data_IF_145433944652
#
_entry.id   IF_145433944652
#
_cell.length_a   1.000
_cell.length_b   1.000
_cell.length_c   1.000
_cell.angle_alpha   90.00
_cell.angle_beta   90.00
_cell.angle_gamma   90.00
#
_symmetry.space_group_name_H-M   'P 1'
#
loop_
_entity.id
_entity.type
_entity.pdbx_description
1 polymer ?
#
# COMPACT_ATOMS: atom_id res chain seq x y z
N UNK A 1 -19.97 6.43 -3.38
CA UNK A 1 -19.91 7.20 -2.29
C UNK A 1 -18.58 7.72 -2.73
N UNK A 2 -18.29 9.06 -2.87
CA UNK A 2 -16.38 9.50 -3.06
C UNK A 2 -16.49 10.43 -1.60
N UNK A 3 -14.65 9.72 -0.86
CA UNK A 3 -14.31 9.99 -0.20
C UNK A 3 -14.44 11.32 0.55
N UNK A 4 -14.32 12.03 -0.05
CA UNK A 4 -13.89 13.69 0.16
C UNK A 4 -15.38 14.31 0.33
N UNK A 5 -16.27 13.96 -0.32
CA UNK A 5 -17.66 14.77 -0.10
C UNK A 5 -18.41 14.28 1.13
N UNK A 6 -17.75 13.95 2.04
CA UNK A 6 -17.69 13.43 3.65
C UNK A 6 -17.62 14.58 4.66
N UNK A 7 -16.52 15.22 3.77
CA UNK A 7 -15.58 16.33 4.65
C UNK A 7 -16.56 17.31 4.88
N UNK A 8 -16.53 18.05 6.25
CA UNK A 8 -16.59 19.53 5.83
C UNK A 8 -16.22 20.33 5.61
N UNK A 9 -16.41 21.89 4.65
CA UNK A 9 -15.85 22.65 4.14
C UNK A 9 -15.64 23.65 5.41
N UNK A 10 -13.50 23.94 4.93
CA UNK A 10 -13.65 25.50 5.90
C UNK A 10 -12.90 26.20 4.89
N UNK A 11 -13.52 27.51 5.19
CA UNK A 11 -12.69 28.91 5.41
C UNK A 11 -11.23 28.78 5.35
N UNK A 12 -10.06 28.83 3.86
CA UNK A 12 -8.82 28.36 4.14
C UNK A 12 -8.05 29.92 3.06
N UNK A 13 -7.56 30.84 3.54
CA UNK A 13 -6.32 31.68 3.23
C UNK A 13 -5.45 30.79 3.24
N UNK A 14 -5.02 30.59 1.75
CA UNK A 14 -3.43 30.38 1.06
C UNK A 14 -2.65 31.04 1.69
N UNK A 15 -2.74 32.67 1.04
CA UNK A 15 -2.37 33.33 0.65
C UNK A 15 -2.02 34.86 2.46
N UNK A 16 -2.80 34.71 2.72
CA UNK A 16 -2.80 35.50 4.11
C UNK A 16 -3.70 36.90 3.35
N UNK A 17 -4.34 37.10 2.57
CA UNK A 17 -4.53 38.22 2.11
C UNK A 17 -6.06 38.64 2.45
N UNK A 18 -6.84 37.95 3.11
CA UNK A 18 -8.30 37.97 3.66
C UNK A 18 -9.13 37.78 2.61
N UNK A 19 -8.76 36.94 1.60
CA UNK A 19 -9.72 36.08 0.53
C UNK A 19 -10.11 34.67 0.72
N UNK A 20 -10.37 34.15 2.15
CA UNK A 20 -10.69 32.69 2.60
C UNK A 20 -11.64 32.40 1.27
N UNK A 21 -10.84 31.49 0.88
CA UNK A 21 -12.22 30.26 0.00
C UNK A 21 -12.32 28.94 0.86
N UNK A 22 -13.81 28.66 0.26
CA UNK A 22 -14.31 27.75 0.52
C UNK A 22 -13.54 26.07 0.38
N UNK A 23 -13.20 25.34 0.85
CA UNK A 23 -12.59 24.44 0.66
C UNK A 23 -12.50 23.14 1.43
N UNK A 24 -12.85 21.87 0.91
CA UNK A 24 -12.86 20.75 1.81
C UNK A 24 -12.41 20.71 2.82
N UNK A 25 -12.56 20.28 3.60
CA UNK A 25 -11.13 20.27 4.80
C UNK A 25 -10.63 18.70 4.86
N UNK A 26 -9.05 19.03 4.67
CA UNK A 26 -8.54 17.49 4.37
C UNK A 26 -7.22 17.68 5.44
N UNK A 27 -7.62 18.28 6.63
CA UNK A 27 -6.50 17.97 7.82
C UNK A 27 -7.22 17.30 8.91
N UNK A 28 -8.19 16.67 8.72
CA UNK A 28 -9.13 15.97 9.37
C UNK A 28 -8.75 14.71 9.00
N UNK A 29 -8.01 13.39 9.57
CA UNK A 29 -7.86 12.38 9.33
C UNK A 29 -8.14 11.18 9.53
N UNK A 30 -9.14 10.22 9.18
CA UNK A 30 -10.16 9.48 9.80
C UNK A 30 -9.21 8.11 9.55
N UNK A 31 -8.40 7.16 10.81
CA UNK A 31 -7.92 5.68 10.62
C UNK A 31 -9.01 4.56 11.71
N UNK A 32 -8.73 3.49 10.82
CA UNK A 32 -9.05 2.09 10.76
C UNK A 32 -8.19 1.69 12.64
N UNK A 33 -9.39 1.50 13.27
CA UNK A 33 -8.49 1.08 14.93
C UNK A 33 -7.88 -0.30 14.54
N UNK A 34 -6.54 -0.11 15.07
CA UNK A 34 -5.65 -1.13 14.94
C UNK A 34 -6.32 -2.81 15.34
N UNK A 35 -7.15 -2.65 16.17
CA UNK A 35 -7.88 -3.82 16.74
C UNK A 35 -8.98 -4.49 15.55
N UNK A 36 -9.54 -3.74 14.81
CA UNK A 36 -10.67 -4.11 13.93
C UNK A 36 -9.59 -4.80 12.84
N UNK A 37 -8.51 -4.61 12.44
CA UNK A 37 -7.95 -5.33 11.69
C UNK A 37 -7.62 -6.97 12.12
N UNK A 38 -7.71 -7.25 13.23
CA UNK A 38 -7.21 -8.46 13.80
C UNK A 38 -8.85 -9.29 13.79
N UNK A 39 -9.83 -8.66 13.00
CA UNK A 39 -11.04 -9.41 12.76
C UNK A 39 -11.17 -10.25 11.61
N UNK A 40 -10.43 -11.28 11.49
CA UNK A 40 -9.86 -11.84 10.24
C UNK A 40 -11.41 -12.49 9.50
N UNK A 41 -12.60 -12.37 10.01
CA UNK A 41 -14.14 -12.92 9.58
C UNK A 41 -13.90 -11.36 8.61
N UNK A 42 -13.66 -10.20 9.23
CA UNK A 42 -14.33 -9.18 7.98
C UNK A 42 -13.28 -9.31 6.67
N UNK A 43 -12.32 -9.74 6.67
CA UNK A 43 -11.39 -9.11 5.74
C UNK A 43 -11.26 -10.56 4.99
N UNK A 44 -10.89 -10.35 3.17
CA UNK A 44 -10.64 -11.36 2.91
C UNK A 44 -9.24 -10.95 2.11
N UNK A 45 -7.87 -11.63 1.75
CA UNK A 45 -6.98 -11.29 1.26
C UNK A 45 -7.25 -11.46 -0.35
N UNK A 46 -6.60 -11.20 -0.59
CA UNK A 46 -6.47 -10.36 -2.31
C UNK A 46 -4.79 -9.94 -2.84
N UNK A 47 -4.80 -11.14 -4.10
CA UNK A 47 -3.70 -10.81 -4.27
C UNK A 47 -3.63 -9.35 -5.70
N UNK A 48 -3.27 -8.63 -5.99
CA UNK A 48 -3.67 -7.66 -7.03
C UNK A 48 -2.97 -8.44 -8.48
N UNK A 49 -3.51 -8.03 -9.26
CA UNK A 49 -3.19 -8.38 -10.66
C UNK A 49 -2.43 -7.11 -11.54
N UNK A 50 -1.36 -7.80 -12.46
CA UNK A 50 -1.16 -6.79 -12.84
C UNK A 50 -2.08 -5.38 -13.48
N UNK A 51 -1.46 -4.29 -13.58
CA UNK A 51 -2.20 -3.00 -13.91
C UNK A 51 -3.39 -3.05 -13.10
N UNK A 52 -3.58 -3.30 -12.16
CA UNK A 52 -4.77 -3.28 -11.22
C UNK A 52 -4.52 -2.00 -10.18
N UNK A 53 -4.87 -1.20 -10.39
CA UNK A 53 -5.15 0.32 -9.63
C UNK A 53 -6.40 -0.15 -8.76
N UNK A 54 -6.25 0.93 -7.18
CA UNK A 54 -7.08 0.55 -6.21
C UNK A 54 -8.76 1.03 -6.85
N UNK A 55 -8.81 1.95 -7.57
CA UNK A 55 -10.03 1.84 -7.91
C UNK A 55 -10.60 0.53 -8.65
N UNK A 56 -9.77 0.24 -9.88
CA UNK A 56 -9.94 -1.33 -10.59
C UNK A 56 -10.80 -2.52 -9.32
N UNK A 57 -9.73 -2.68 -8.21
CA UNK A 57 -10.26 -3.83 -7.28
C UNK A 57 -11.77 -3.14 -6.39
N UNK A 58 -11.51 -2.41 -6.19
CA UNK A 58 -12.95 -1.94 -5.74
C UNK A 58 -13.85 -1.98 -6.68
N UNK A 59 -14.29 -1.72 -7.75
CA UNK A 59 -15.30 -1.99 -9.05
C UNK A 59 -15.57 -3.33 -8.97
N UNK A 60 -14.39 -4.28 -8.81
CA UNK A 60 -14.14 -5.85 -8.89
C UNK A 60 -15.30 -6.57 -7.60
N UNK A 61 -14.73 -6.13 -6.75
CA UNK A 61 -14.70 -6.44 -5.55
C UNK A 61 -16.31 -5.83 -5.23
N UNK A 62 -16.38 -4.64 -5.07
CA UNK A 62 -17.31 -3.92 -4.23
C UNK A 62 -18.64 -3.38 -5.53
N UNK A 63 -18.27 -3.44 -6.58
CA UNK A 63 -19.14 -3.29 -7.80
C UNK A 63 -19.08 -1.53 -8.00
N UNK A 64 -18.36 -0.97 -7.74
CA UNK A 64 -18.00 1.09 -7.56
C UNK A 64 -16.63 0.79 -7.30
N UNK A 65 -16.05 1.64 -8.50
CA UNK A 65 -14.91 2.66 -8.92
C UNK A 65 -14.69 3.56 -7.16
N UNK A 66 -15.79 4.06 -6.43
CA UNK A 66 -16.13 4.89 -5.58
C UNK A 66 -15.39 4.49 -4.29
N UNK A 67 -15.31 3.31 -4.01
CA UNK A 67 -14.90 2.54 -2.90
C UNK A 67 -13.65 2.71 -3.11
N UNK A 68 -12.79 2.85 -3.95
CA UNK A 68 -11.61 2.81 -4.01
C UNK A 68 -10.59 3.05 -2.48
N UNK A 69 -11.07 4.34 -1.70
CA UNK A 69 -10.70 5.00 -0.38
C UNK A 69 -10.98 4.00 0.70
N UNK A 70 -11.84 3.02 0.88
CA UNK A 70 -11.59 2.06 1.43
C UNK A 70 -10.89 0.51 1.41
N UNK A 71 -10.53 0.56 0.25
CA UNK A 71 -9.01 -0.41 -0.04
C UNK A 71 -7.81 -0.06 0.54
N UNK A 72 -7.84 1.53 0.41
CA UNK A 72 -6.94 2.35 0.44
C UNK A 72 -6.42 2.29 1.93
N UNK A 73 -7.67 2.58 2.45
CA UNK A 73 -7.73 2.96 4.42
C UNK A 73 -7.41 1.71 4.93
N UNK A 74 -8.15 0.43 5.10
CA UNK A 74 -8.08 -0.76 5.46
C UNK A 74 -6.55 -1.33 5.02
N UNK A 75 -5.85 -0.88 4.16
CA UNK A 75 -4.16 -1.51 4.09
C UNK A 75 -3.39 -0.40 4.47
N UNK A 76 -4.07 0.97 4.82
CA UNK A 76 -2.91 1.82 5.51
C UNK A 76 -2.14 3.00 4.42
N UNK A 77 -2.78 2.67 2.86
CA UNK A 77 -2.14 3.41 1.82
C UNK A 77 -2.27 4.75 2.30
N UNK A 78 -1.56 5.68 1.84
CA UNK A 78 -1.40 6.90 1.64
C UNK A 78 -1.01 7.69 0.67
N UNK A 79 -0.54 7.01 -0.10
CA UNK A 79 -0.09 7.92 -1.32
C UNK A 79 -0.05 6.22 -2.69
N UNK A 80 -0.76 6.51 -3.33
CA UNK A 80 -0.64 5.61 -4.85
C UNK A 80 0.60 5.23 -5.39
N UNK A 81 1.08 6.25 -5.42
CA UNK A 81 2.70 5.70 -6.26
C UNK A 81 3.96 5.34 -5.60
N UNK A 82 3.87 5.19 -4.57
CA UNK A 82 4.75 4.50 -4.00
C UNK A 82 4.14 3.00 -3.18
N UNK A 83 3.15 3.66 -2.02
CA UNK A 83 2.55 2.48 -1.01
C UNK A 83 1.59 1.40 -2.54
N UNK A 84 1.40 1.58 -3.49
CA UNK A 84 0.69 0.41 -4.33
C UNK A 84 1.42 -0.30 -4.88
N UNK A 85 1.36 -1.74 -5.23
CA UNK A 85 2.21 -2.33 -6.40
C UNK A 85 2.43 -1.77 -7.78
N UNK A 86 3.49 -1.94 -7.94
CA UNK A 86 3.74 -1.09 -9.33
C UNK A 86 4.21 -2.18 -10.60
N UNK A 87 3.33 -2.03 -11.46
CA UNK A 87 3.07 -2.78 -12.93
C UNK A 87 4.90 -3.21 -13.24
N UNK A 88 5.08 -4.09 -13.91
CA UNK A 88 6.50 -4.19 -14.54
C UNK A 88 6.79 -2.79 -15.12
N UNK A 89 6.68 -2.45 -16.23
CA UNK A 89 6.69 -0.98 -16.64
C UNK A 89 6.88 0.01 -15.95
N UNK A 90 5.72 0.20 -14.88
CA UNK A 90 6.63 1.02 -13.67
C UNK A 90 7.63 0.59 -12.78
N UNK A 91 8.08 -0.27 -12.46
CA UNK A 91 9.10 -1.17 -11.78
C UNK A 91 10.33 -0.67 -12.71
N UNK A 92 10.20 -1.03 -13.66
CA UNK A 92 11.62 -0.88 -14.81
C UNK A 92 11.97 0.80 -14.73
N UNK A 93 11.13 1.53 -14.76
CA UNK A 93 10.97 3.27 -14.81
C UNK A 93 11.63 3.71 -13.60
N UNK A 94 11.28 3.12 -12.50
CA UNK A 94 11.31 3.15 -11.02
C UNK A 94 12.79 2.56 -10.16
N UNK A 95 13.15 1.67 -11.14
CA UNK A 95 14.61 0.98 -10.81
C UNK A 95 15.61 1.79 -11.64
N UNK A 96 15.47 2.68 -12.41
CA UNK A 96 16.59 3.14 -13.75
C UNK A 96 16.43 4.37 -13.07
N UNK A 97 15.34 5.08 -12.71
CA UNK A 97 15.55 6.53 -11.69
C UNK A 97 16.33 6.50 -10.24
N UNK A 98 16.07 5.26 -10.09
CA UNK A 98 17.34 5.11 -8.63
C UNK A 98 18.80 4.79 -8.91
N UNK A 99 18.76 3.54 -9.53
CA UNK A 99 19.88 2.97 -10.15
C UNK A 99 20.61 3.15 -11.55
N UNK A 100 21.78 3.20 -11.52
CA UNK A 100 22.45 2.85 -12.68
C UNK A 100 22.69 1.14 -13.32
N UNK A 101 22.41 1.14 -14.63
CA UNK A 101 22.70 -0.16 -15.40
C UNK A 101 23.53 -1.13 -14.62
N UNK A 102 24.80 -0.13 -13.71
CA UNK A 102 25.87 -1.12 -13.12
C UNK A 102 25.18 -1.84 -11.19
N UNK A 103 24.48 -0.86 -11.11
CA UNK A 103 24.42 -0.80 -9.76
C UNK A 103 23.25 -2.11 -9.60
N UNK A 104 22.17 -2.14 -10.67
CA UNK A 104 21.19 -2.95 -10.52
C UNK A 104 21.64 -4.49 -10.51
N UNK A 105 23.09 -5.05 -10.84
CA UNK A 105 23.65 -6.41 -11.01
C UNK A 105 24.50 -6.06 -9.39
N UNK A 106 25.26 -5.38 -8.54
CA UNK A 106 25.42 -5.43 -7.55
C UNK A 106 24.68 -5.56 -6.49
N UNK A 107 25.37 -6.44 -5.24
CA UNK A 107 24.64 -7.01 -4.32
C UNK A 107 24.59 -6.13 -3.33
N UNK A 108 23.27 -6.48 -2.74
CA UNK A 108 22.12 -5.33 -1.86
C UNK A 108 22.84 -5.95 -0.66
N UNK A 109 22.69 -7.20 0.10
CA UNK A 109 22.79 -7.87 0.74
C UNK A 109 22.66 -9.85 0.62
N UNK A 110 23.33 -10.61 1.52
CA UNK A 110 23.31 -11.94 1.97
C UNK A 110 22.48 -12.49 2.31
N UNK A 111 22.13 -13.33 1.76
CA UNK A 111 20.56 -14.02 3.08
C UNK A 111 21.52 -15.69 2.98
N UNK A 112 20.76 -16.03 4.01
CA UNK A 112 21.44 -17.42 4.53
C UNK A 112 19.65 -18.14 4.84
N UNK A 113 19.43 -19.05 4.18
CA UNK A 113 18.55 -19.83 4.88
C UNK A 113 18.58 -20.47 6.32
N UNK A 114 17.81 -20.70 7.08
CA UNK A 114 17.66 -20.84 8.36
C UNK A 114 17.76 -22.18 8.70
N UNK A 115 18.65 -22.62 9.52
CA UNK A 115 19.11 -24.28 9.52
C UNK A 115 18.09 -24.88 11.11
N UNK A 116 17.50 -24.10 11.37
CA UNK A 116 16.39 -24.70 12.63
C UNK A 116 15.21 -24.15 12.64
N UNK A 117 14.30 -24.74 12.24
CA UNK A 117 12.76 -24.47 12.57
C UNK A 117 12.06 -24.63 10.99
N UNK A 118 11.59 -23.33 10.61
CA UNK A 118 10.98 -23.29 9.03
C UNK A 118 12.47 -22.62 8.24
N UNK A 119 12.74 -23.65 7.12
CA UNK A 119 13.86 -23.88 6.85
C UNK A 119 13.94 -22.57 5.50
N UNK A 120 12.67 -22.32 5.12
CA UNK A 120 12.15 -21.45 4.26
C UNK A 120 12.53 -19.67 4.25
N UNK A 121 12.31 -19.89 5.71
CA UNK A 121 13.00 -18.49 6.46
C UNK A 121 14.17 -17.91 5.79
N UNK A 122 14.33 -16.75 5.46
CA UNK A 122 15.84 -15.94 5.02
C UNK A 122 15.81 -15.24 6.27
N UNK A 123 17.36 -14.98 6.34
CA UNK A 123 18.10 -14.32 7.45
C UNK A 123 19.41 -13.08 6.49
N UNK A 124 19.11 -12.08 6.95
CA UNK A 124 20.32 -11.34 6.38
C UNK A 124 21.55 -11.60 6.85
N UNK A 125 22.47 -11.28 6.33
CA UNK A 125 23.90 -11.53 6.73
C UNK A 125 24.91 -10.70 6.31
N UNK A 126 25.57 -9.65 7.20
CA UNK A 126 26.49 -8.68 6.71
C UNK A 126 27.78 -8.99 5.95
N UNK A 127 27.98 -10.26 5.33
CA UNK A 127 28.88 -10.52 4.34
C UNK A 127 29.11 -12.36 4.22
N UNK A 128 29.63 -12.45 2.69
CA UNK A 128 29.66 -13.22 2.33
C UNK A 128 30.81 -14.34 2.37
N UNK A 129 31.04 -14.43 3.66
CA UNK A 129 32.27 -15.70 4.25
C UNK A 129 31.45 -16.55 4.95
N UNK A 130 30.22 -16.41 4.80
CA UNK A 130 28.94 -17.48 5.21
C UNK A 130 28.91 -18.45 3.95
N UNK A 131 29.74 -19.39 4.18
CA UNK A 131 29.59 -20.86 3.29
C UNK A 131 27.95 -20.74 2.39
N UNK A 132 26.94 -20.61 2.72
CA UNK A 132 25.88 -21.09 1.98
C UNK A 132 25.35 -19.51 2.29
N UNK A 133 25.56 -18.53 1.90
CA UNK A 133 25.55 -17.12 1.63
C UNK A 133 25.03 -16.79 0.55
N UNK A 134 23.89 -16.26 -0.23
CA UNK A 134 23.09 -16.30 -1.76
C UNK A 134 23.69 -14.51 -1.33
N UNK A 135 24.19 -14.31 -2.67
CA UNK A 135 24.14 -12.46 -2.95
C UNK A 135 22.75 -12.33 -3.51
N UNK A 136 21.60 -10.88 -2.78
CA UNK A 136 20.61 -10.30 -3.65
C UNK A 136 21.16 -9.66 -4.31
N UNK A 137 20.77 -9.60 -5.62
CA UNK A 137 21.11 -8.15 -6.13
C UNK A 137 19.52 -6.82 -5.52
N UNK A 138 20.56 -5.73 -6.22
CA UNK A 138 19.59 -4.54 -5.63
C UNK A 138 18.26 -4.59 -6.85
N UNK A 139 18.71 -5.56 -8.20
CA UNK A 139 17.12 -5.72 -8.83
C UNK A 139 15.79 -6.64 -8.40
N UNK A 140 16.88 -7.82 -7.23
CA UNK A 140 15.64 -8.83 -6.43
C UNK A 140 14.76 -8.52 -5.76
N UNK A 141 15.95 -7.75 -4.81
CA UNK A 141 15.39 -6.84 -3.80
C UNK A 141 14.13 -5.90 -4.22
N UNK A 142 14.59 -5.00 -4.72
CA UNK A 142 13.37 -4.02 -5.12
C UNK A 142 12.01 -4.84 -5.79
N UNK A 143 12.27 -6.00 -6.73
CA UNK A 143 10.98 -6.86 -7.35
C UNK A 143 10.19 -7.72 -5.98
N UNK A 144 11.12 -8.31 -5.01
CA UNK A 144 10.85 -9.03 -3.54
C UNK A 144 10.13 -7.90 -2.65
N UNK A 145 10.20 -6.09 -2.85
CA UNK A 145 9.84 -5.31 -2.06
C UNK A 145 8.23 -5.39 -2.89
N UNK A 146 8.70 -4.95 -3.91
CA UNK A 146 6.72 -4.76 -4.84
C UNK A 146 6.36 -5.71 -4.72
N UNK A 147 6.43 -6.88 -4.30
CA UNK A 147 5.85 -8.49 -4.53
C UNK A 147 5.23 -8.20 -3.20
N UNK A 148 5.66 -8.01 -1.96
CA UNK A 148 5.16 -8.18 -0.94
C UNK A 148 4.11 -7.24 -0.56
N UNK A 149 3.98 -6.01 -1.14
CA UNK A 149 2.74 -5.21 -1.77
C UNK A 149 1.68 -5.40 -2.56
N UNK A 150 1.82 -6.96 -3.37
CA UNK A 150 0.17 -7.69 -4.01
C UNK A 150 -0.53 -7.95 -3.45
N UNK A 151 -0.48 -8.49 -1.91
CA UNK A 151 -1.09 -9.06 -1.05
C UNK A 151 -1.63 -7.84 -0.60
N UNK A 152 -3.17 -7.83 -0.61
CA UNK A 152 -3.62 -7.10 0.87
C UNK A 152 -5.02 -7.32 0.87
N UNK A 153 -5.30 -6.73 2.32
CA UNK A 153 -7.07 -7.02 2.40
C UNK A 153 -7.76 -5.85 2.29
N UNK A 154 -9.08 -7.28 1.70
CA UNK A 154 -9.94 -6.19 1.29
C UNK A 154 -11.43 -6.63 2.09
N UNK A 155 -12.28 -5.87 2.69
CA UNK A 155 -13.51 -5.62 3.34
C UNK A 155 -14.77 -6.61 2.63
N UNK A 156 -15.04 -7.32 3.33
CA UNK A 156 -16.35 -8.03 2.85
C UNK A 156 -17.40 -7.40 2.69
N UNK A 157 -17.96 -7.33 1.57
CA UNK A 157 -19.40 -6.52 1.17
C UNK A 157 -20.41 -6.34 2.04
N UNK A 158 -20.55 -7.41 2.73
CA UNK A 158 -21.28 -7.67 3.85
C UNK A 158 -21.05 -6.31 5.28
N UNK A 159 -20.05 -6.13 5.15
CA UNK A 159 -19.36 -5.22 6.00
C UNK A 159 -19.65 -3.60 5.90
N UNK A 160 -19.44 -3.45 4.39
CA UNK A 160 -19.54 -2.67 3.70
C UNK A 160 -20.02 -1.00 4.21
N UNK A 161 -21.32 -1.62 3.93
CA UNK A 161 -22.51 -0.23 4.99
C UNK A 161 -21.82 0.36 5.83
N UNK A 162 -22.26 -0.77 7.03
CA UNK A 162 -21.50 -0.56 8.42
C UNK A 162 -20.58 0.35 8.55
N UNK A 163 -19.09 0.25 7.43
CA UNK A 163 -18.08 0.80 7.57
C UNK A 163 -18.32 2.12 6.75
N UNK A 164 -19.24 2.29 5.74
CA UNK A 164 -19.65 3.71 5.22
C UNK A 164 -20.33 4.35 5.94
N UNK A 165 -21.18 3.32 6.96
CA UNK A 165 -21.78 4.62 8.25
C UNK A 165 -21.36 5.40 9.10
N UNK A 166 -20.32 4.00 9.89
CA UNK A 166 -19.09 4.61 10.89
C UNK A 166 -18.44 5.37 10.42
N UNK A 167 -18.23 5.68 9.47
CA UNK A 167 -17.09 6.81 8.30
C UNK A 167 -17.72 7.90 8.79
N UNK A 168 -19.19 7.73 8.17
CA UNK A 168 -19.90 9.83 7.63
C UNK A 168 -19.76 9.64 9.26
N UNK A 169 -20.48 8.98 10.33
CA UNK A 169 -20.28 9.57 11.70
C UNK A 169 -19.06 10.07 12.31
N UNK A 170 -17.87 9.80 12.06
CA UNK A 170 -16.89 10.19 12.78
C UNK A 170 -16.21 11.58 11.43
N UNK A 171 -16.67 11.84 10.77
CA UNK A 171 -16.30 12.73 10.03
C UNK A 171 -17.05 14.50 10.13
#
# INVERSE_FOLDING_TARGET
MSYFNNFSTILYDPTGDGSAKLCTNILSRVRVRANMKKEIVMLDSYDVKENETPEIVADKHHGSVYYHWVVMLLNNISDINHDWVKSTRQMQKYLLSKYTETQLTEAHHYEISQTSGDTTVKIEVENATYPTATAITNYEYEIALNETKRSIDLLRNDYLGFFTEEFSDLI
#
